data_IF_887250579778
#
_entry.id   IF_887250579778
#
_cell.length_a   1.000
_cell.length_b   1.000
_cell.length_c   1.000
_cell.angle_alpha   90.00
_cell.angle_beta   90.00
_cell.angle_gamma   90.00
#
_symmetry.space_group_name_H-M   'P 1'
#
loop_
_entity.id
_entity.type
_entity.pdbx_description
1 polymer ?
#
# COMPACT_ATOMS: atom_id res chain seq x y z
N UNK A 1 -7.14 6.02 -24.97
CA UNK A 1 -6.95 6.04 -24.19
C UNK A 1 -8.01 5.17 -23.75
N UNK A 2 -8.03 3.60 -23.29
CA UNK A 2 -8.81 3.08 -22.77
C UNK A 2 -9.16 3.06 -21.47
N UNK A 3 -10.10 3.81 -20.98
CA UNK A 3 -10.76 3.48 -19.55
C UNK A 3 -11.03 2.08 -19.12
N UNK A 4 -9.91 1.45 -18.69
CA UNK A 4 -10.53 0.58 -17.96
C UNK A 4 -10.73 0.72 -16.44
N UNK A 5 -12.00 -0.14 -16.28
CA UNK A 5 -12.52 0.00 -15.13
C UNK A 5 -11.72 -0.88 -14.27
N UNK A 6 -11.07 -0.41 -13.12
CA UNK A 6 -9.95 -1.01 -11.79
C UNK A 6 -11.12 -1.13 -10.75
N UNK A 7 -11.35 -2.40 -10.58
CA UNK A 7 -11.56 -2.35 -9.22
C UNK A 7 -11.01 -2.05 -8.26
N UNK A 8 -11.40 -1.14 -7.42
CA UNK A 8 -10.82 -0.89 -5.72
C UNK A 8 -11.87 -0.59 -4.65
N UNK A 9 -11.46 -0.77 -3.73
CA UNK A 9 -11.94 -0.93 -2.31
C UNK A 9 -12.26 0.43 -2.13
N UNK A 10 -13.28 1.04 -1.00
CA UNK A 10 -13.81 2.14 -0.15
C UNK A 10 -13.86 1.70 0.96
N UNK A 11 -13.64 2.50 1.92
CA UNK A 11 -13.60 2.42 3.35
C UNK A 11 -14.49 3.55 3.39
N UNK A 12 -16.20 3.05 3.42
CA UNK A 12 -17.18 3.70 3.81
C UNK A 12 -17.39 4.57 5.12
N UNK A 13 -16.76 3.92 6.41
CA UNK A 13 -16.81 4.41 7.75
C UNK A 13 -16.34 3.26 8.45
N UNK A 14 -15.10 3.23 9.09
CA UNK A 14 -14.85 2.36 9.80
C UNK A 14 -14.03 2.73 11.22
N UNK A 15 -14.06 2.14 12.32
CA UNK A 15 -13.20 2.47 13.33
C UNK A 15 -11.59 1.48 12.94
N UNK A 16 -11.56 0.25 12.66
CA UNK A 16 -10.52 0.02 12.55
C UNK A 16 -9.87 -0.23 11.14
N UNK A 17 -8.47 -0.42 10.35
CA UNK A 17 -8.06 -0.29 9.38
C UNK A 17 -6.99 -1.53 9.18
N UNK A 18 -7.29 -3.01 8.78
CA UNK A 18 -6.46 -3.86 8.01
C UNK A 18 -5.97 -3.79 6.46
N UNK A 19 -5.10 -3.77 5.57
CA UNK A 19 -5.16 -4.56 4.51
C UNK A 19 -3.58 -5.23 4.83
N UNK A 20 -4.42 -6.49 4.13
CA UNK A 20 -3.06 -7.34 4.05
C UNK A 20 -2.92 -8.16 2.78
N UNK A 21 -1.76 -8.42 2.58
CA UNK A 21 -1.38 -9.38 1.20
C UNK A 21 -0.22 -10.06 0.90
N UNK A 22 0.24 -11.18 0.28
CA UNK A 22 1.02 -11.27 0.10
C UNK A 22 1.20 -12.09 -1.81
N UNK A 23 2.27 -11.85 -1.86
CA UNK A 23 2.48 -11.76 -3.58
C UNK A 23 3.66 -12.76 -3.39
N UNK A 24 3.77 -13.43 -4.72
CA UNK A 24 4.78 -14.69 -5.33
C UNK A 24 5.31 -13.81 -6.14
N UNK A 25 7.47 -13.83 -5.88
CA UNK A 25 7.76 -13.19 -6.85
C UNK A 25 8.49 -13.87 -7.99
N UNK A 26 7.29 -14.83 -8.79
CA UNK A 26 7.47 -15.39 -9.54
C UNK A 26 7.55 -14.89 -10.63
N UNK A 27 6.91 -13.80 -10.94
CA UNK A 27 6.76 -13.19 -12.73
C UNK A 27 7.82 -12.08 -12.30
N UNK A 28 8.38 -11.74 -11.73
CA UNK A 28 9.82 -11.18 -11.09
C UNK A 28 11.46 -11.52 -12.21
N UNK A 29 11.54 -10.59 -12.33
CA UNK A 29 13.02 -10.80 -13.36
C UNK A 29 14.02 -10.58 -11.74
N UNK A 30 14.84 -11.70 -11.56
CA UNK A 30 15.77 -12.17 -10.64
C UNK A 30 16.85 -10.89 -10.41
N UNK A 31 17.58 -10.59 -9.51
CA UNK A 31 18.67 -9.54 -9.59
C UNK A 31 17.71 -8.29 -10.19
N UNK A 32 16.71 -7.68 -10.23
CA UNK A 32 16.25 -6.00 -10.67
C UNK A 32 15.79 -6.18 -8.99
N UNK A 33 15.86 -4.75 -8.87
CA UNK A 33 15.56 -3.95 -7.82
C UNK A 33 13.90 -3.26 -7.77
N UNK A 34 13.32 -3.56 -6.85
CA UNK A 34 11.97 -3.20 -7.29
C UNK A 34 11.71 -2.78 -6.12
N UNK A 35 10.48 -1.72 -6.58
CA UNK A 35 9.77 -0.96 -5.25
C UNK A 35 8.32 -1.11 -5.48
N UNK A 36 8.29 -1.35 -3.63
CA UNK A 36 6.32 -1.51 -3.33
C UNK A 36 5.62 -0.13 -3.18
N UNK A 37 4.62 -0.26 -4.06
CA UNK A 37 3.68 1.00 -3.33
C UNK A 37 2.77 0.46 -3.24
N UNK A 38 1.74 1.52 -2.02
CA UNK A 38 0.50 1.10 -2.27
C UNK A 38 -0.38 2.56 -3.26
N UNK A 39 -1.34 1.87 -4.11
CA UNK A 39 -2.00 2.91 -5.06
C UNK A 39 -3.28 3.05 -4.38
N UNK A 40 -3.14 4.28 -3.90
CA UNK A 40 -4.02 4.81 -2.84
C UNK A 40 -5.25 6.52 -3.45
N UNK A 41 -6.69 6.90 -3.56
CA UNK A 41 -6.85 7.94 -3.45
C UNK A 41 -7.80 8.04 -2.46
N UNK A 42 -7.38 10.04 -1.98
CA UNK A 42 -8.48 9.99 -0.76
C UNK A 42 -9.45 10.94 -1.17
N UNK A 43 -11.09 10.52 -0.99
CA UNK A 43 -12.14 11.35 -1.59
C UNK A 43 -12.12 12.75 -1.13
N UNK A 44 -13.13 13.71 -1.71
CA UNK A 44 -12.61 15.23 -1.37
C UNK A 44 -13.54 15.07 -0.18
N UNK A 45 -14.67 14.17 0.62
CA UNK A 45 -15.84 13.73 1.42
C UNK A 45 -15.10 13.25 2.65
N UNK A 46 -13.34 12.56 2.93
CA UNK A 46 -12.99 11.64 3.34
C UNK A 46 -12.87 12.23 5.11
N UNK A 47 -12.63 12.05 5.68
CA UNK A 47 -12.36 12.66 7.08
C UNK A 47 -11.73 11.04 8.05
N UNK A 48 -11.50 11.78 9.26
CA UNK A 48 -10.77 10.48 10.24
C UNK A 48 -9.41 10.19 10.24
N UNK A 49 -8.41 11.02 9.41
CA UNK A 49 -7.12 10.56 9.26
C UNK A 49 -6.15 11.14 9.76
N UNK A 50 -6.52 11.84 10.65
CA UNK A 50 -5.09 12.99 11.76
C UNK A 50 -4.20 11.85 12.22
N UNK A 51 -4.46 10.75 12.77
CA UNK A 51 -3.98 9.43 13.11
C UNK A 51 -3.09 8.92 11.96
N UNK A 52 -1.88 8.80 12.22
CA UNK A 52 -0.68 7.78 11.38
C UNK A 52 -1.80 6.94 11.18
N UNK A 53 -1.32 6.17 10.61
CA UNK A 53 -1.40 4.63 9.53
C UNK A 53 0.05 4.08 9.92
N UNK A 54 -0.05 2.64 9.81
CA UNK A 54 1.03 2.02 9.62
C UNK A 54 1.39 0.78 8.66
N UNK A 55 2.72 0.97 8.12
CA UNK A 55 2.83 0.00 6.93
C UNK A 55 4.02 -1.02 7.55
N UNK A 56 3.99 -2.12 7.03
CA UNK A 56 4.71 -3.79 7.66
C UNK A 56 4.86 -4.06 5.89
N UNK A 57 6.49 -3.99 5.73
CA UNK A 57 7.15 -4.76 4.64
C UNK A 57 8.02 -6.16 5.14
N UNK A 58 7.04 -7.51 4.76
CA UNK A 58 8.57 -8.74 4.57
C UNK A 58 9.07 -8.72 3.56
N UNK A 59 10.00 -8.49 3.30
CA UNK A 59 10.92 -9.14 2.01
C UNK A 59 10.92 -10.56 1.69
N UNK A 60 11.13 -11.05 0.30
CA UNK A 60 11.03 -12.71 -0.09
C UNK A 60 11.77 -13.35 0.51
N UNK A 61 12.86 -12.88 0.72
CA UNK A 61 14.51 -13.70 1.44
C UNK A 61 14.69 -14.19 2.53
N UNK A 62 13.40 -13.70 3.77
CA UNK A 62 13.25 -13.90 4.80
C UNK A 62 14.32 -12.69 5.89
N UNK A 63 14.43 -11.77 5.06
CA UNK A 63 15.19 -10.71 5.71
C UNK A 63 13.81 -9.88 6.79
N UNK A 64 14.29 -9.42 7.49
CA UNK A 64 14.17 -8.32 9.25
C UNK A 64 12.67 -7.65 8.29
N UNK A 65 11.60 -8.38 8.49
CA UNK A 65 10.18 -7.06 8.28
C UNK A 65 10.57 -5.75 9.09
N UNK A 66 10.19 -4.80 7.52
CA UNK A 66 9.91 -3.61 8.24
C UNK A 66 8.98 -2.87 8.42
N UNK A 67 9.21 -1.91 8.94
CA UNK A 67 7.71 -0.92 9.69
C UNK A 67 8.51 0.26 9.75
N UNK A 68 7.26 1.19 9.31
CA UNK A 68 6.67 2.78 8.83
C UNK A 68 5.32 3.00 9.58
N UNK A 69 5.57 4.27 9.73
CA UNK A 69 4.18 5.00 10.08
C UNK A 69 3.79 6.19 9.46
N UNK A 70 2.72 6.57 8.80
CA UNK A 70 2.91 7.36 7.64
C UNK A 70 1.40 8.11 8.09
N UNK A 71 1.58 9.33 7.91
CA UNK A 71 0.32 10.62 7.75
C UNK A 71 -0.46 10.72 6.30
N UNK A 72 -1.65 10.29 6.53
CA UNK A 72 -2.40 10.19 5.02
C UNK A 72 -2.82 11.29 4.88
N UNK A 73 -2.71 12.37 5.76
CA UNK A 73 -2.80 13.65 5.64
C UNK A 73 -2.62 14.66 4.51
N UNK A 74 -0.90 13.59 4.32
CA UNK A 74 -0.11 14.64 3.36
C UNK A 74 -0.96 14.35 1.98
N UNK A 75 -1.73 13.60 1.83
CA UNK A 75 -2.41 13.56 0.70
C UNK A 75 -3.84 14.64 0.19
N UNK A 76 -4.12 15.37 1.44
CA UNK A 76 -5.23 16.17 1.26
C UNK A 76 -5.13 17.24 0.18
N UNK A 77 -4.12 17.71 -0.29
CA UNK A 77 -4.29 18.88 -1.41
C UNK A 77 -4.60 18.11 -3.09
N UNK A 78 -4.16 16.66 -2.91
CA UNK A 78 -4.83 16.26 -4.47
C UNK A 78 -5.87 15.08 -4.05
N UNK A 79 -6.93 15.76 -3.32
CA UNK A 79 -8.26 15.22 -3.22
C UNK A 79 -8.73 14.41 -4.88
N UNK A 80 -9.49 12.84 -4.35
CA UNK A 80 -9.70 12.75 -5.76
C UNK A 80 -8.69 12.45 -6.94
N UNK A 81 -7.31 12.37 -6.99
CA UNK A 81 -6.23 11.28 -7.19
C UNK A 81 -5.92 10.16 -7.27
N UNK A 82 -5.49 9.26 -7.85
CA UNK A 82 -4.48 8.18 -7.54
C UNK A 82 -3.29 8.44 -7.06
N UNK A 83 -2.41 7.85 -5.74
CA UNK A 83 -0.91 8.37 -5.48
C UNK A 83 -0.47 7.32 -5.27
N UNK A 84 0.77 6.80 -5.55
CA UNK A 84 1.82 5.70 -4.68
C UNK A 84 2.31 5.88 -3.42
N UNK A 85 2.37 5.19 -2.54
CA UNK A 85 2.86 5.37 -1.26
C UNK A 85 3.97 4.29 -1.49
N UNK A 86 5.00 4.27 -1.18
CA UNK A 86 6.10 3.29 -1.44
C UNK A 86 6.43 3.37 0.03
N UNK A 87 6.29 1.64 0.42
CA UNK A 87 6.39 1.35 1.30
C UNK A 87 7.22 0.09 1.37
N UNK A 88 7.91 -0.37 0.12
CA UNK A 88 9.21 -1.30 0.48
C UNK A 88 10.02 -1.51 -0.75
N UNK A 89 11.12 -2.17 -1.09
CA UNK A 89 12.02 -2.35 -1.65
C UNK A 89 12.55 -3.39 -1.31
N UNK A 90 13.44 -4.09 -2.55
CA UNK A 90 13.88 -5.05 -2.38
C UNK A 90 14.52 -5.96 -3.70
N UNK A 91 15.81 -6.48 -3.74
CA UNK A 91 16.06 -7.18 -4.54
C UNK A 91 15.76 -8.54 -5.32
N UNK A 92 15.03 -8.82 -6.37
CA UNK A 92 14.35 -10.16 -6.75
C UNK A 92 14.99 -11.30 -6.35
N UNK A 93 15.03 -12.59 -5.54
CA UNK A 93 15.51 -13.14 -5.54
C UNK A 93 15.51 -14.71 -6.44
N UNK A 94 16.69 -15.32 -6.70
CA UNK A 94 16.59 -16.27 -7.63
C UNK A 94 15.95 -17.28 -7.80
N UNK A 95 15.84 -17.48 -6.02
CA UNK A 95 14.79 -18.37 -5.82
C UNK A 95 13.65 -17.75 -5.74
N UNK A 96 12.47 -17.70 -5.85
CA UNK A 96 11.09 -17.60 -5.52
C UNK A 96 10.51 -17.60 -4.17
N UNK A 97 10.38 -16.29 -3.39
CA UNK A 97 9.83 -16.20 -2.43
C UNK A 97 8.68 -15.67 -2.58
N UNK A 98 7.83 -14.95 -1.45
CA UNK A 98 6.75 -14.35 -1.20
C UNK A 98 7.22 -12.53 -0.16
N UNK A 99 6.44 -11.59 -1.39
CA UNK A 99 6.35 -10.17 -0.28
C UNK A 99 5.27 -10.38 1.04
N UNK A 100 5.30 -10.09 1.95
CA UNK A 100 3.93 -9.29 2.56
C UNK A 100 3.58 -8.04 2.91
N UNK A 101 2.56 -7.92 2.67
CA UNK A 101 2.20 -6.56 3.12
C UNK A 101 1.13 -6.29 4.11
N UNK A 102 1.18 -5.40 5.24
CA UNK A 102 0.76 -4.73 5.78
C UNK A 102 0.13 -3.30 5.73
N UNK A 103 -1.32 -2.76 6.25
CA UNK A 103 -1.42 -1.16 6.12
C UNK A 103 -2.30 -1.54 7.30
N UNK A 104 -2.66 -0.83 8.44
CA UNK A 104 -2.94 -0.95 9.39
C UNK A 104 -3.75 0.15 10.49
N UNK A 105 -4.12 0.36 11.27
CA UNK A 105 -4.31 1.45 12.08
C UNK A 105 -5.53 0.90 13.37
N UNK A 106 -5.57 0.93 14.47
CA UNK A 106 -6.57 -0.22 15.40
C UNK A 106 -7.32 0.73 16.43
N UNK A 107 -6.89 1.96 16.33
CA UNK A 107 -7.41 3.33 16.92
C UNK A 107 -9.00 3.12 16.99
N UNK A 108 -9.49 3.74 18.09
CA UNK A 108 -11.03 3.85 17.89
C UNK A 108 -11.59 5.05 17.31
N UNK A 109 -10.88 5.78 16.35
CA UNK A 109 -11.07 6.74 15.81
C UNK A 109 -11.84 6.50 14.40
N UNK A 110 -13.10 7.04 14.02
CA UNK A 110 -13.89 6.81 12.71
C UNK A 110 -13.55 7.70 12.32
N UNK A 111 -13.14 7.34 10.73
CA UNK A 111 -12.95 7.45 9.49
C UNK A 111 -13.45 6.82 8.39
N UNK A 112 -13.21 7.76 7.06
CA UNK A 112 -13.91 7.59 5.65
C UNK A 112 -13.45 7.53 4.57
N UNK A 113 -13.51 7.63 3.72
CA UNK A 113 -13.45 7.94 2.02
C UNK A 113 -11.67 7.70 1.35
N UNK A 114 -11.19 6.36 2.30
CA UNK A 114 -9.94 5.94 1.76
C UNK A 114 -10.10 5.58 0.49
N UNK A 115 -9.48 5.36 -0.92
CA UNK A 115 -9.97 3.98 -1.42
C UNK A 115 -8.21 3.55 -2.19
N UNK A 116 -8.50 2.09 -1.79
CA UNK A 116 -7.46 1.29 -2.43
C UNK A 116 -7.39 0.65 -3.70
N UNK A 117 -6.88 1.05 -4.47
CA UNK A 117 -6.55 0.24 -5.69
C UNK A 117 -5.77 -1.40 -5.87
N UNK A 118 -4.54 -1.39 -4.58
CA UNK A 118 -3.92 -2.34 -4.31
C UNK A 118 -2.60 -1.75 -4.56
N UNK A 119 -1.64 -2.99 -4.31
CA UNK A 119 -0.35 -3.00 -4.40
C UNK A 119 0.36 -2.39 -6.16
N UNK A 120 1.14 -2.47 -6.18
CA UNK A 120 1.81 -2.32 -6.95
C UNK A 120 3.66 -2.78 -7.03
N UNK A 121 4.17 -3.78 -7.38
CA UNK A 121 5.06 -3.80 -7.50
C UNK A 121 5.86 -3.67 -8.50
N UNK A 122 7.46 -2.88 -9.06
CA UNK A 122 8.06 -2.62 -10.26
C UNK A 122 9.30 -2.47 -10.05
N UNK A 123 9.66 -2.09 -11.35
CA UNK A 123 11.44 -1.95 -11.59
C UNK A 123 11.42 -0.68 -10.43
N UNK A 124 12.79 -0.94 -10.48
CA UNK A 124 13.42 0.61 -9.82
C UNK A 124 14.21 0.76 -10.52
N UNK A 125 14.05 1.88 -11.44
CA UNK A 125 15.52 2.25 -12.23
C UNK A 125 16.11 2.70 -11.54
#
# INVERSE_FOLDING_TARGET
MVGGNFEAAELLNVCWLEVRGKLATTDLSPGTLYEVVFVVKMKTKAYGWDAPVNLKFTPPDGAVPRETTIKLTDLKDSKDEWKDIPFGEFKAPANPGNIEFLLYEYGGRWKSGLVIKGVAVRPKS
#
